data_IF_067599815180
#
_entry.id   IF_067599815180
#
_cell.length_a   1.000
_cell.length_b   1.000
_cell.length_c   1.000
_cell.angle_alpha   90.00
_cell.angle_beta   90.00
_cell.angle_gamma   90.00
#
_symmetry.space_group_name_H-M   'P 1'
#
loop_
_entity.id
_entity.type
_entity.pdbx_description
1 polymer ?
#
# COMPACT_ATOMS: atom_id res chain seq x y z
N UNK A 1 33.91 66.96 -13.88
CA UNK A 1 33.88 65.86 -13.03
C UNK A 1 32.51 65.54 -12.27
N UNK A 2 32.07 66.06 -11.44
CA UNK A 2 31.08 66.07 -10.39
C UNK A 2 29.30 65.96 -11.38
N UNK A 3 29.41 66.70 -12.31
CA UNK A 3 27.95 66.45 -13.04
C UNK A 3 27.95 65.41 -14.07
N UNK A 4 29.07 64.45 -14.34
CA UNK A 4 28.12 62.85 -14.83
C UNK A 4 28.06 61.51 -14.05
N UNK A 5 28.87 62.29 -12.37
CA UNK A 5 28.73 61.42 -11.49
C UNK A 5 27.12 61.32 -11.01
N UNK A 6 26.32 62.25 -11.16
CA UNK A 6 25.10 63.16 -10.53
C UNK A 6 23.65 62.44 -11.78
N UNK A 7 24.17 62.21 -13.23
CA UNK A 7 23.32 62.07 -13.97
C UNK A 7 23.16 60.21 -13.77
N UNK A 8 24.39 59.40 -13.63
CA UNK A 8 24.79 58.03 -13.37
C UNK A 8 23.99 57.43 -12.22
N UNK A 9 24.10 57.99 -11.32
CA UNK A 9 23.05 57.84 -9.75
C UNK A 9 21.70 57.84 -10.39
N UNK A 10 20.81 59.12 -10.86
CA UNK A 10 19.61 59.24 -10.81
C UNK A 10 19.07 58.23 -12.11
N UNK A 11 19.55 57.82 -12.89
CA UNK A 11 18.96 56.35 -14.03
C UNK A 11 19.19 55.31 -12.96
N UNK A 12 19.96 55.26 -12.34
CA UNK A 12 20.35 54.05 -11.19
C UNK A 12 19.26 53.69 -10.29
N UNK A 13 18.54 54.93 -9.40
CA UNK A 13 17.58 55.00 -8.59
C UNK A 13 16.09 54.79 -9.24
N UNK A 14 15.61 55.39 -10.59
CA UNK A 14 14.75 54.57 -11.39
C UNK A 14 14.75 53.32 -12.14
N UNK A 15 15.62 52.77 -12.55
CA UNK A 15 15.83 51.31 -12.56
C UNK A 15 15.65 50.31 -11.36
N UNK A 16 15.98 50.93 -10.19
CA UNK A 16 15.73 50.20 -9.02
C UNK A 16 14.25 50.46 -8.26
N UNK A 17 14.01 50.94 -8.43
CA UNK A 17 11.80 51.40 -8.08
C UNK A 17 11.51 50.59 -8.85
N UNK A 18 11.98 50.58 -10.42
CA UNK A 18 10.90 49.83 -11.64
C UNK A 18 11.28 48.08 -11.66
N UNK A 19 12.32 47.81 -10.73
CA UNK A 19 12.06 46.69 -10.46
C UNK A 19 11.72 45.69 -9.08
N UNK A 20 11.61 46.86 -7.71
CA UNK A 20 11.11 46.91 -6.79
C UNK A 20 9.55 46.37 -6.84
N UNK A 21 8.51 47.39 -8.00
CA UNK A 21 7.48 47.34 -8.11
C UNK A 21 6.88 46.03 -9.27
N UNK A 22 8.03 45.26 -9.68
CA UNK A 22 7.84 44.02 -10.50
C UNK A 22 7.87 42.65 -9.59
N UNK A 23 8.33 42.99 -8.01
CA UNK A 23 8.54 41.95 -6.98
C UNK A 23 6.95 42.16 -6.20
N UNK A 24 5.61 42.97 -6.37
CA UNK A 24 4.77 43.18 -5.70
C UNK A 24 3.68 42.15 -6.00
N UNK A 25 3.88 41.44 -7.33
CA UNK A 25 2.26 40.75 -7.54
C UNK A 25 2.71 39.47 -7.96
N UNK A 26 3.56 38.66 -7.65
CA UNK A 26 3.82 37.13 -7.81
C UNK A 26 3.52 36.42 -6.41
N UNK A 27 2.17 36.76 -6.16
CA UNK A 27 1.16 35.99 -5.35
C UNK A 27 0.75 34.44 -5.89
N UNK A 28 1.67 34.07 -6.13
CA UNK A 28 0.70 32.44 -6.53
C UNK A 28 -0.50 32.79 -5.77
N UNK A 29 -1.66 32.33 -5.69
CA UNK A 29 -2.85 31.83 -4.84
C UNK A 29 -1.98 30.70 -4.10
N UNK A 30 -1.49 30.60 -2.87
CA UNK A 30 -2.23 29.33 -2.47
C UNK A 30 -3.58 28.94 -2.38
N UNK A 31 -3.31 27.75 -3.59
CA UNK A 31 -4.01 26.72 -3.87
C UNK A 31 -4.79 25.84 -2.66
N UNK A 32 -4.91 26.40 -1.77
CA UNK A 32 -5.54 25.06 -0.41
C UNK A 32 -5.93 24.23 -1.32
N UNK A 33 -6.01 23.15 -0.73
CA UNK A 33 -6.41 22.04 -0.76
C UNK A 33 -7.63 21.82 -0.46
N UNK A 34 -9.06 21.95 -1.38
CA UNK A 34 -9.95 21.74 -0.98
C UNK A 34 -10.27 21.11 -0.16
N UNK A 35 -11.18 21.35 1.23
CA UNK A 35 -11.51 20.35 2.06
C UNK A 35 -12.16 19.04 1.41
N UNK A 36 -12.11 18.11 2.24
CA UNK A 36 -13.01 16.66 1.31
C UNK A 36 -12.99 15.90 2.88
N UNK A 37 -13.83 14.67 2.40
CA UNK A 37 -14.42 13.89 3.87
C UNK A 37 -13.00 13.27 4.91
N UNK A 38 -13.28 12.80 6.04
CA UNK A 38 -11.95 12.21 6.43
C UNK A 38 -11.69 11.16 5.88
N UNK A 39 -10.29 10.57 5.99
CA UNK A 39 -9.69 9.41 5.51
C UNK A 39 -9.56 8.47 7.10
N UNK A 40 -10.31 7.19 7.63
CA UNK A 40 -10.47 6.89 9.02
C UNK A 40 -9.65 5.38 8.80
N UNK A 41 -8.36 5.09 9.23
CA UNK A 41 -7.97 4.14 9.54
C UNK A 41 -8.10 3.01 11.06
N UNK A 42 -9.21 1.95 11.53
CA UNK A 42 -9.22 1.41 12.70
C UNK A 42 -7.69 0.64 12.68
N UNK A 43 -7.19 1.02 13.99
CA UNK A 43 -5.66 -0.03 14.15
C UNK A 43 -5.91 -1.48 15.68
N UNK A 44 -5.45 -2.23 15.40
CA UNK A 44 -5.69 -3.25 16.15
C UNK A 44 -5.39 -2.92 17.92
N UNK A 45 -6.32 -2.80 18.70
CA UNK A 45 -6.01 -2.89 19.95
C UNK A 45 -5.11 -3.40 20.97
N UNK A 46 -4.64 -3.06 22.01
CA UNK A 46 -3.64 -2.98 22.59
C UNK A 46 -3.83 -2.60 24.02
N UNK A 47 -2.85 -3.67 24.87
CA UNK A 47 -3.13 -3.29 26.35
C UNK A 47 -4.76 -4.09 26.92
N UNK A 48 -5.22 -4.90 26.27
CA UNK A 48 -6.27 -6.03 26.78
C UNK A 48 -5.85 -6.48 27.82
N UNK A 49 -6.79 -6.12 28.61
CA UNK A 49 -6.84 -6.79 29.87
C UNK A 49 -8.42 -7.83 30.14
N UNK A 50 -8.45 -8.45 31.10
CA UNK A 50 -9.82 -8.74 31.34
C UNK A 50 -10.88 -7.50 31.63
N UNK A 51 -10.71 -6.73 31.65
CA UNK A 51 -11.73 -5.79 32.56
C UNK A 51 -11.34 -4.24 31.45
N UNK A 52 -10.53 -4.16 30.35
CA UNK A 52 -10.19 -3.54 29.49
C UNK A 52 -9.93 -3.46 28.41
N UNK A 53 -9.55 -2.26 27.58
CA UNK A 53 -8.62 -2.45 26.35
C UNK A 53 -8.66 -0.99 25.98
N UNK A 54 -6.96 -1.18 25.26
CA UNK A 54 -6.93 0.42 24.46
C UNK A 54 -7.51 0.61 22.96
N UNK A 55 -8.53 0.96 22.40
CA UNK A 55 -9.11 1.19 20.63
C UNK A 55 -7.88 1.99 20.46
N UNK A 56 -7.23 1.65 19.10
CA UNK A 56 -6.26 2.89 18.10
C UNK A 56 -6.48 3.13 16.97
N UNK A 57 -6.51 4.31 16.73
CA UNK A 57 -6.88 4.57 15.53
C UNK A 57 -6.03 5.61 14.52
N UNK A 58 -6.12 5.61 13.32
CA UNK A 58 -5.48 7.06 12.10
C UNK A 58 -6.78 7.56 11.72
N UNK A 59 -6.86 9.16 11.72
CA UNK A 59 -7.54 10.15 11.06
C UNK A 59 -7.02 11.18 10.09
N UNK A 60 -7.08 11.19 8.70
CA UNK A 60 -6.97 12.47 7.94
C UNK A 60 -7.92 13.40 8.09
N UNK A 61 -8.23 14.70 8.42
CA UNK A 61 -9.07 15.42 8.31
C UNK A 61 -9.28 15.97 6.86
N UNK A 62 -8.19 15.59 6.24
CA UNK A 62 -8.06 16.14 4.89
C UNK A 62 -8.55 17.69 4.54
N UNK A 63 -8.05 18.62 5.62
CA UNK A 63 -7.94 19.99 5.37
C UNK A 63 -9.02 20.62 6.13
N UNK A 64 -10.17 19.60 6.65
CA UNK A 64 -11.59 20.04 7.47
C UNK A 64 -11.22 20.17 8.95
N UNK A 65 -11.72 20.76 9.80
CA UNK A 65 -11.58 20.19 11.50
C UNK A 65 -13.05 19.32 11.49
N UNK A 66 -11.32 17.89 11.65
CA UNK A 66 -12.38 16.59 11.98
C UNK A 66 -12.57 15.73 13.62
N UNK A 67 -13.88 15.51 14.16
CA UNK A 67 -13.57 14.48 15.38
C UNK A 67 -13.93 13.22 15.04
N UNK A 68 -13.31 12.82 16.06
CA UNK A 68 -13.52 10.66 16.12
C UNK A 68 -13.54 10.10 17.11
N UNK A 69 -14.09 9.02 16.90
CA UNK A 69 -14.35 8.18 17.90
C UNK A 69 -14.20 6.91 17.80
N UNK A 70 -14.48 5.52 18.56
CA UNK A 70 -14.76 4.75 18.31
C UNK A 70 -16.23 4.16 18.78
N UNK A 71 -16.68 3.40 17.61
CA UNK A 71 -17.56 2.52 17.78
C UNK A 71 -17.22 1.22 18.42
N UNK A 72 -18.12 0.52 19.21
CA UNK A 72 -17.55 -0.95 20.13
C UNK A 72 -19.08 -1.83 20.35
N UNK A 73 -18.80 -2.90 20.81
CA UNK A 73 -20.11 -3.78 21.03
C UNK A 73 -19.23 -5.37 21.26
N UNK A 74 -20.37 -6.11 22.01
CA UNK A 74 -19.97 -7.48 21.80
C UNK A 74 -20.53 -8.14 20.28
N UNK A 75 -20.82 -7.63 19.73
CA UNK A 75 -21.84 -7.91 18.44
C UNK A 75 -21.14 -7.11 17.31
N UNK A 76 -21.29 -7.52 15.69
CA UNK A 76 -21.07 -6.42 14.84
C UNK A 76 -21.84 -5.48 14.71
N UNK A 77 -22.78 -5.07 15.32
CA UNK A 77 -23.87 -4.50 15.29
C UNK A 77 -23.30 -2.47 16.12
N UNK A 78 -22.44 -2.72 17.02
CA UNK A 78 -21.43 -2.23 17.78
C UNK A 78 -22.67 -0.57 18.09
N UNK A 79 -23.05 -1.30 19.20
CA UNK A 79 -24.04 -1.01 19.90
C UNK A 79 -23.47 0.35 20.77
N UNK A 80 -22.21 0.64 21.41
CA UNK A 80 -21.71 1.28 21.64
C UNK A 80 -20.52 2.41 21.22
N UNK A 81 -20.40 3.60 22.22
CA UNK A 81 -19.55 4.52 21.38
C UNK A 81 -18.23 5.37 22.63
N UNK A 82 -17.47 5.53 22.19
CA UNK A 82 -17.07 6.88 23.03
C UNK A 82 -17.23 8.10 22.94
N UNK A 83 -16.28 8.65 23.74
CA UNK A 83 -16.50 10.15 23.59
C UNK A 83 -15.76 10.83 21.94
N UNK A 84 -15.81 11.50 21.95
CA UNK A 84 -15.53 12.23 20.91
C UNK A 84 -13.82 13.01 21.35
N UNK A 85 -13.02 13.06 20.10
CA UNK A 85 -11.59 13.95 20.34
C UNK A 85 -11.93 14.46 18.71
N UNK A 86 -10.79 15.51 19.09
CA UNK A 86 -10.70 16.43 17.82
C UNK A 86 -9.07 15.91 17.38
N UNK A 87 -9.25 15.55 15.82
CA UNK A 87 -8.18 15.72 15.23
C UNK A 87 -7.62 16.81 14.27
N UNK A 88 -8.38 17.70 14.12
CA UNK A 88 -8.34 18.75 13.71
C UNK A 88 -8.47 18.84 12.40
N UNK A 89 -7.66 19.09 11.08
CA UNK A 89 -7.49 19.42 9.73
C UNK A 89 -6.44 18.76 8.67
N UNK A 90 -5.81 17.72 9.48
CA UNK A 90 -4.89 17.25 9.50
C UNK A 90 -4.59 15.52 9.82
N UNK A 91 -3.47 14.74 9.29
CA UNK A 91 -3.38 13.61 10.04
C UNK A 91 -3.23 13.46 11.72
N UNK A 92 -3.66 12.53 12.27
CA UNK A 92 -3.18 12.35 13.66
C UNK A 92 -3.84 10.79 13.94
N UNK A 93 -2.87 10.07 14.90
CA UNK A 93 -3.02 8.88 15.16
C UNK A 93 -3.97 9.25 16.90
N UNK A 94 -5.13 8.60 17.41
CA UNK A 94 -5.79 8.68 18.64
C UNK A 94 -6.05 7.23 18.86
N UNK A 95 -6.35 7.23 20.02
CA UNK A 95 -6.69 5.82 21.22
C UNK A 95 -7.42 6.41 22.42
N UNK A 96 -8.42 5.22 22.31
CA UNK A 96 -9.01 5.72 23.53
C UNK A 96 -9.36 4.35 24.73
N UNK A 97 -8.95 4.21 25.83
CA UNK A 97 -9.02 3.15 26.73
C UNK A 97 -10.75 3.09 26.94
N UNK A 98 -11.68 1.77 26.80
CA UNK A 98 -12.45 1.40 27.55
C UNK A 98 -11.89 0.82 28.97
N UNK A 99 -12.99 0.43 29.28
CA UNK A 99 -13.37 -0.64 30.76
C UNK A 99 -14.89 -1.07 31.20
N UNK A 100 -14.82 -1.67 31.96
CA UNK A 100 -15.88 -2.19 32.43
C UNK A 100 -16.37 -3.70 31.27
N UNK A 101 -15.40 -4.03 30.64
CA UNK A 101 -15.20 -5.13 29.90
C UNK A 101 -15.82 -6.29 30.42
N UNK A 102 -16.30 -7.24 30.10
CA UNK A 102 -16.53 -8.99 30.89
C UNK A 102 -15.03 -9.49 29.99
N UNK A 103 -14.35 -10.15 31.25
CA UNK A 103 -13.56 -11.05 31.30
C UNK A 103 -13.81 -12.11 29.83
N UNK A 104 -12.65 -12.84 29.39
CA UNK A 104 -12.76 -13.58 28.32
C UNK A 104 -13.67 -13.58 27.15
N UNK A 105 -13.89 -12.28 26.85
CA UNK A 105 -15.47 -11.91 26.31
C UNK A 105 -14.46 -11.11 24.38
N UNK A 106 -14.95 -11.74 23.97
CA UNK A 106 -14.28 -10.83 22.14
C UNK A 106 -15.64 -9.61 21.56
N UNK A 107 -14.80 -8.36 21.75
CA UNK A 107 -15.09 -7.32 21.47
C UNK A 107 -15.19 -7.09 19.83
N UNK A 108 -15.68 -6.26 19.42
CA UNK A 108 -15.31 -5.80 18.11
C UNK A 108 -15.80 -4.00 18.14
N UNK A 109 -14.99 -3.48 17.27
CA UNK A 109 -14.60 -2.04 17.39
C UNK A 109 -14.41 -1.14 16.07
N UNK A 110 -15.14 -0.40 15.80
CA UNK A 110 -14.15 0.62 14.46
C UNK A 110 -14.06 1.76 14.89
N UNK A 111 -13.04 2.59 14.09
CA UNK A 111 -13.15 3.99 14.11
C UNK A 111 -13.63 5.00 13.50
N UNK A 112 -14.56 6.22 13.81
CA UNK A 112 -15.17 6.68 12.94
C UNK A 112 -14.46 8.19 13.21
N UNK A 113 -15.00 8.86 12.00
CA UNK A 113 -14.67 10.80 11.86
C UNK A 113 -15.73 11.45 11.29
N UNK A 114 -15.76 12.22 11.56
CA UNK A 114 -16.44 12.99 10.78
C UNK A 114 -16.39 14.47 10.49
N UNK A 115 -16.39 15.49 9.50
CA UNK A 115 -16.67 16.74 9.36
C UNK A 115 -17.42 17.32 8.46
N UNK A 116 -17.49 18.37 8.14
CA UNK A 116 -18.65 19.48 7.44
C UNK A 116 -18.71 19.01 6.30
N UNK A 117 -17.83 18.09 5.64
CA UNK A 117 -17.57 17.21 4.31
C UNK A 117 -18.40 15.93 4.28
N UNK A 118 -18.05 14.95 5.28
CA UNK A 118 -18.61 13.95 5.55
C UNK A 118 -18.11 12.80 6.96
N UNK A 119 -18.90 11.70 6.51
CA UNK A 119 -18.30 10.99 7.59
C UNK A 119 -17.92 9.54 7.14
N UNK A 120 -16.39 9.03 7.58
CA UNK A 120 -15.46 8.03 6.68
C UNK A 120 -15.73 7.02 8.32
N UNK A 121 -16.04 5.68 7.63
CA UNK A 121 -16.56 4.73 8.72
C UNK A 121 -14.87 3.62 8.84
N UNK A 122 -13.92 3.45 9.37
CA UNK A 122 -12.80 2.29 9.21
C UNK A 122 -13.77 0.71 9.46
N UNK A 123 -12.49 0.52 8.91
CA UNK A 123 -12.79 -1.28 9.37
C UNK A 123 -13.43 -1.61 10.84
N UNK A 124 -14.02 -2.68 10.73
CA UNK A 124 -14.34 -3.16 12.34
C UNK A 124 -13.40 -4.91 12.32
N UNK A 125 -12.93 -4.20 13.43
CA UNK A 125 -11.45 -4.91 14.30
C UNK A 125 -12.07 -5.59 15.50
N UNK A 126 -11.62 -6.69 15.72
CA UNK A 126 -11.86 -7.11 17.38
C UNK A 126 -10.65 -8.19 18.03
N UNK A 127 -11.14 -7.38 19.15
CA UNK A 127 -9.53 -8.18 20.26
C UNK A 127 -11.36 -9.24 21.44
N UNK A 128 -10.07 -10.07 22.25
CA UNK A 128 -10.63 -10.50 23.25
C UNK A 128 -9.77 -10.32 24.35
N UNK A 129 -11.20 -10.02 25.71
CA UNK A 129 -10.84 -9.98 27.27
C UNK A 129 -9.55 -10.77 27.83
N UNK A 130 -8.86 -10.90 28.09
CA UNK A 130 -8.18 -12.22 29.15
C UNK A 130 -8.95 -12.60 30.15
N UNK A 131 -8.93 -13.96 30.52
CA UNK A 131 -9.96 -14.20 31.97
C UNK A 131 -9.45 -14.09 32.84
N UNK A 132 -10.17 -13.69 33.77
CA UNK A 132 -10.12 -13.17 35.42
C UNK A 132 -9.39 -14.23 36.03
N UNK A 133 -7.91 -14.63 36.37
CA UNK A 133 -7.64 -15.49 37.19
C UNK A 133 -7.77 -15.48 38.69
N UNK A 134 -8.75 -15.66 39.32
CA UNK A 134 -9.06 -16.33 40.76
C UNK A 134 -7.71 -16.81 40.90
N UNK A 135 -6.04 -16.66 41.74
CA UNK A 135 -5.38 -17.18 42.39
C UNK A 135 -5.86 -17.59 43.60
N UNK A 136 -6.82 -18.77 44.16
CA UNK A 136 -6.99 -19.06 45.34
C UNK A 136 -5.66 -19.53 45.54
N UNK A 137 -4.72 -19.02 46.67
CA UNK A 137 -4.08 -19.33 47.19
C UNK A 137 -4.58 -20.73 48.24
N UNK A 138 -4.29 -21.59 47.69
CA UNK A 138 -4.55 -23.39 48.42
C UNK A 138 -3.60 -23.38 49.26
N UNK A 139 -3.21 -23.79 50.43
CA UNK A 139 -2.37 -23.87 51.38
C UNK A 139 -1.64 -25.37 51.25
N UNK A 140 -1.89 -25.78 50.34
CA UNK A 140 -2.47 -27.49 51.06
C UNK A 140 -1.37 -28.69 49.32
N UNK A 141 -1.44 -27.37 48.19
CA UNK A 141 -0.77 -28.03 47.06
C UNK A 141 0.74 -28.01 46.99
N UNK A 142 1.83 -29.09 47.64
CA UNK A 142 3.24 -29.32 47.41
C UNK A 142 3.60 -29.64 46.52
N UNK A 143 3.59 -29.28 44.94
CA UNK A 143 4.38 -29.39 43.60
C UNK A 143 4.82 -28.55 42.93
N UNK A 144 5.72 -28.24 42.85
CA UNK A 144 6.54 -27.22 42.04
C UNK A 144 6.28 -26.51 40.98
N UNK A 145 5.85 -25.02 42.05
CA UNK A 145 5.99 -23.60 41.04
C UNK A 145 7.70 -23.34 40.70
N UNK A 146 7.83 -23.42 39.90
CA UNK A 146 9.25 -22.29 39.51
C UNK A 146 9.03 -20.97 39.70
N UNK A 147 9.27 -20.47 40.83
CA UNK A 147 9.20 -19.05 41.11
C UNK A 147 10.01 -18.36 39.75
N UNK A 148 9.64 -17.44 38.84
CA UNK A 148 9.86 -16.17 38.40
C UNK A 148 8.66 -15.39 37.89
N UNK A 149 8.13 -14.82 39.04
CA UNK A 149 8.61 -12.95 39.17
C UNK A 149 7.21 -12.58 38.24
N UNK A 150 6.07 -13.15 37.30
CA UNK A 150 5.36 -12.55 36.30
C UNK A 150 4.64 -13.62 36.01
N UNK A 151 3.00 -13.87 36.10
CA UNK A 151 1.89 -14.11 35.48
C UNK A 151 1.69 -12.95 34.08
N UNK A 152 3.13 -13.27 32.86
CA UNK A 152 3.22 -12.48 32.00
C UNK A 152 1.84 -13.39 31.15
N UNK A 153 0.80 -12.74 30.83
CA UNK A 153 -0.16 -12.89 30.14
C UNK A 153 -0.29 -14.25 29.07
N UNK A 154 -1.06 -15.49 29.44
CA UNK A 154 -0.92 -16.59 28.33
C UNK A 154 -1.44 -15.92 26.86
N UNK A 155 0.00 -15.51 26.55
CA UNK A 155 0.07 -14.90 25.41
C UNK A 155 -0.12 -15.93 24.40
N UNK A 156 -1.58 -15.95 23.58
CA UNK A 156 -1.24 -16.46 21.95
C UNK A 156 -1.53 -15.69 20.90
N UNK A 157 -0.05 -14.74 20.37
CA UNK A 157 -0.28 -13.69 19.22
C UNK A 157 -0.19 -13.89 17.86
N UNK A 158 -1.22 -13.69 17.13
CA UNK A 158 -1.16 -13.91 15.42
C UNK A 158 -0.65 -12.30 15.16
N UNK A 159 0.87 -12.22 14.44
CA UNK A 159 1.14 -11.20 13.68
C UNK A 159 0.95 -11.48 12.53
N UNK A 160 -0.19 -10.31 11.59
CA UNK A 160 0.04 -10.52 10.09
C UNK A 160 1.08 -9.52 9.27
N UNK A 161 2.11 -10.43 8.58
CA UNK A 161 3.26 -9.76 8.01
C UNK A 161 2.80 -9.17 6.19
N UNK A 162 3.54 -8.36 5.73
CA UNK A 162 3.23 -8.09 4.72
C UNK A 162 3.16 -9.56 3.76
N UNK A 163 2.19 -9.49 2.54
CA UNK A 163 2.40 -10.00 1.98
C UNK A 163 3.49 -10.18 0.57
N UNK A 164 4.62 -11.59 0.23
CA UNK A 164 5.38 -11.39 -0.82
C UNK A 164 4.87 -12.38 -2.13
N UNK A 165 5.82 -12.35 -2.67
CA UNK A 165 5.42 -12.90 -4.35
C UNK A 165 4.15 -12.55 -4.47
N UNK A 166 3.71 -11.54 -4.55
CA UNK A 166 2.77 -11.03 -5.70
C UNK A 166 2.79 -10.87 -6.73
N UNK A 167 1.80 -11.68 -7.34
CA UNK A 167 1.79 -12.08 -9.10
C UNK A 167 0.72 -11.69 -9.55
N UNK A 168 -0.04 -11.55 -10.36
CA UNK A 168 -1.09 -11.56 -11.33
C UNK A 168 -2.65 -12.26 -10.81
N UNK A 169 -2.12 -13.09 -10.34
CA UNK A 169 -3.37 -14.28 -9.87
C UNK A 169 -2.98 -14.88 -8.63
N UNK A 170 -1.98 -14.46 -7.39
CA UNK A 170 -1.70 -15.09 -7.00
C UNK A 170 -0.78 -14.31 -5.84
N UNK A 171 -0.31 -14.68 -4.41
CA UNK A 171 0.07 -13.85 -3.46
C UNK A 171 0.46 -14.71 -2.22
N UNK A 172 1.88 -14.74 -1.35
CA UNK A 172 2.04 -15.44 -0.47
C UNK A 172 1.74 -14.33 0.82
N UNK A 173 0.61 -14.98 1.47
CA UNK A 173 0.82 -14.40 2.99
C UNK A 173 1.67 -14.47 4.12
N UNK A 174 2.13 -13.80 5.08
CA UNK A 174 3.11 -14.19 5.91
C UNK A 174 2.54 -13.61 7.12
N UNK A 175 3.02 -14.47 8.03
CA UNK A 175 3.13 -14.22 9.60
C UNK A 175 3.45 -15.08 10.51
N UNK A 176 3.41 -14.40 12.01
CA UNK A 176 4.19 -14.88 13.05
C UNK A 176 3.35 -15.28 13.91
N UNK A 177 2.99 -17.08 14.41
CA UNK A 177 2.67 -17.05 15.65
C UNK A 177 3.07 -17.44 16.78
N UNK A 178 3.15 -16.53 18.00
CA UNK A 178 3.44 -16.58 19.28
C UNK A 178 2.62 -17.25 20.25
N UNK A 179 3.34 -18.42 21.07
CA UNK A 179 2.55 -19.01 21.90
C UNK A 179 3.34 -19.20 23.23
N UNK A 180 3.34 -18.70 24.21
CA UNK A 180 3.97 -18.36 25.52
C UNK A 180 3.87 -20.13 26.36
N UNK A 181 2.60 -20.67 25.85
CA UNK A 181 2.30 -21.67 26.42
C UNK A 181 2.45 -23.12 25.59
N UNK A 182 3.14 -24.08 26.46
CA UNK A 182 2.55 -25.54 25.47
C UNK A 182 1.71 -26.49 25.15
N UNK A 183 0.71 -25.22 24.32
CA UNK A 183 -0.23 -25.25 24.08
C UNK A 183 -0.31 -25.73 22.07
N UNK A 184 -0.71 -26.78 21.89
CA UNK A 184 -1.08 -27.55 20.50
C UNK A 184 -1.75 -26.03 19.57
N UNK A 185 -1.20 -25.37 18.75
CA UNK A 185 -2.17 -24.38 18.17
C UNK A 185 -2.04 -24.52 16.64
N UNK A 186 -3.25 -23.81 16.16
CA UNK A 186 -3.70 -23.77 14.39
C UNK A 186 -3.52 -22.27 14.30
N UNK A 187 -2.61 -22.41 13.03
CA UNK A 187 -2.90 -21.02 12.53
C UNK A 187 -3.66 -21.24 10.78
N UNK A 188 -4.33 -20.08 10.41
CA UNK A 188 -4.89 -19.64 8.84
C UNK A 188 -4.55 -18.71 8.82
N UNK A 189 -5.39 -17.71 7.25
CA UNK A 189 -5.14 -16.74 7.09
C UNK A 189 -6.84 -16.68 6.77
N UNK A 190 -7.74 -15.24 7.39
CA UNK A 190 -8.88 -15.13 6.68
C UNK A 190 -8.27 -14.07 5.53
N UNK A 191 -8.96 -13.54 4.49
CA UNK A 191 -9.10 -13.32 3.45
C UNK A 191 -10.41 -12.49 2.60
N UNK A 192 -10.03 -11.62 1.84
CA UNK A 192 -11.35 -11.17 0.64
C UNK A 192 -10.73 -9.35 0.30
N UNK A 193 -11.90 -9.00 -0.67
CA UNK A 193 -11.67 -8.09 -1.39
C UNK A 193 -12.34 -7.08 -0.95
N UNK A 194 -12.81 -6.93 0.86
CA UNK A 194 -13.05 -6.28 1.36
C UNK A 194 -12.41 -6.25 2.76
N UNK A 195 -12.11 -4.80 3.51
CA UNK A 195 -11.69 -5.18 5.23
C UNK A 195 -12.68 -6.26 6.02
N UNK A 196 -13.49 -6.51 5.80
CA UNK A 196 -14.81 -7.27 6.61
C UNK A 196 -14.63 -9.20 6.10
N UNK A 197 -13.13 -8.88 5.66
CA UNK A 197 -13.07 -10.18 5.24
C UNK A 197 -14.22 -11.60 5.38
N UNK A 198 -14.13 -12.53 4.02
CA UNK A 198 -15.12 -13.34 3.49
C UNK A 198 -14.64 -14.96 3.57
N UNK A 199 -13.56 -14.70 3.36
CA UNK A 199 -12.79 -16.15 2.76
C UNK A 199 -11.98 -16.40 4.22
N UNK A 200 -11.32 -17.82 4.01
CA UNK A 200 -10.31 -18.51 4.87
C UNK A 200 -9.65 -19.78 4.36
N UNK A 201 -8.27 -19.68 4.21
CA UNK A 201 -7.38 -20.87 4.32
C UNK A 201 -7.59 -22.01 4.95
N UNK A 202 -7.14 -23.27 4.83
CA UNK A 202 -7.06 -24.31 5.45
C UNK A 202 -6.27 -23.97 7.03
N UNK A 203 -7.01 -24.69 8.09
CA UNK A 203 -6.09 -24.53 8.96
C UNK A 203 -4.58 -25.28 8.90
N UNK A 204 -3.77 -24.63 9.38
CA UNK A 204 -2.28 -25.44 9.69
C UNK A 204 -1.78 -25.71 11.32
N UNK A 205 -1.49 -26.76 11.74
CA UNK A 205 -0.73 -26.71 12.92
C UNK A 205 0.31 -25.93 13.14
N UNK A 206 0.60 -25.08 14.01
CA UNK A 206 2.22 -24.58 14.13
C UNK A 206 2.59 -25.33 15.56
N UNK A 207 1.86 -25.74 16.04
CA UNK A 207 2.85 -27.04 17.15
C UNK A 207 2.39 -25.95 18.82
N UNK A 208 3.55 -26.47 19.34
CA UNK A 208 3.27 -25.65 20.86
C UNK A 208 4.79 -24.87 20.67
N UNK A 209 5.71 -24.57 19.80
CA UNK A 209 6.60 -23.42 19.72
C UNK A 209 6.17 -22.42 19.94
N UNK A 210 7.17 -21.81 20.64
CA UNK A 210 7.31 -20.28 21.32
C UNK A 210 7.09 -19.15 20.06
N UNK A 211 7.74 -19.24 19.22
CA UNK A 211 7.16 -18.61 17.97
C UNK A 211 7.44 -19.66 16.48
N UNK A 212 6.94 -19.21 15.38
CA UNK A 212 6.43 -19.53 14.55
C UNK A 212 6.09 -19.31 13.29
N UNK A 213 7.14 -19.09 12.04
CA UNK A 213 6.43 -17.97 11.21
C UNK A 213 5.41 -19.59 10.00
N UNK A 214 4.07 -18.83 9.76
CA UNK A 214 3.26 -19.54 8.96
C UNK A 214 3.13 -18.93 7.38
N UNK A 215 3.21 -19.15 6.75
CA UNK A 215 3.12 -18.76 5.19
C UNK A 215 1.65 -19.32 4.31
N UNK A 216 1.05 -19.16 3.63
CA UNK A 216 0.32 -19.72 2.90
C UNK A 216 0.26 -18.98 1.30
N UNK A 217 -0.11 -19.28 0.28
CA UNK A 217 0.00 -19.05 -1.47
C UNK A 217 -1.44 -18.57 -1.95
N UNK A 218 -1.85 -17.94 -1.49
CA UNK A 218 -3.33 -17.58 -2.33
C UNK A 218 -3.34 -17.93 -3.66
N UNK A 219 -4.07 -18.12 -4.27
CA UNK A 219 -4.30 -18.83 -5.86
C UNK A 219 -5.75 -17.84 -6.60
N UNK A 220 -5.49 -17.89 -7.85
CA UNK A 220 -6.98 -17.73 -8.43
C UNK A 220 -7.55 -15.96 -7.77
N UNK A 221 -6.68 -15.34 -7.54
CA UNK A 221 -6.73 -14.05 -7.82
C UNK A 221 -7.56 -12.99 -8.76
N UNK A 222 -7.96 -12.56 -9.23
CA UNK A 222 -8.07 -11.61 -10.09
C UNK A 222 -7.12 -10.58 -10.42
N UNK A 223 -6.60 -10.23 -11.09
CA UNK A 223 -5.31 -9.42 -11.36
C UNK A 223 -5.99 -7.72 -11.48
N UNK A 224 -5.06 -7.00 -10.65
CA UNK A 224 -4.98 -5.68 -10.66
C UNK A 224 -6.19 -5.28 -9.37
N UNK A 225 -6.04 -6.00 -8.91
CA UNK A 225 -7.19 -5.99 -7.85
C UNK A 225 -6.88 -6.26 -6.39
N UNK A 226 -7.21 -5.22 -5.31
CA UNK A 226 -7.01 -4.85 -3.98
C UNK A 226 -7.38 -6.15 -3.08
N UNK A 227 -6.66 -6.78 -2.06
CA UNK A 227 -7.29 -7.47 -1.24
C UNK A 227 -6.68 -7.59 0.28
N UNK A 228 -7.24 -7.78 0.85
CA UNK A 228 -7.30 -8.05 2.56
C UNK A 228 -7.21 -9.07 2.98
N UNK A 229 -6.13 -8.79 4.03
CA UNK A 229 -5.86 -10.71 5.15
C UNK A 229 -5.86 -10.15 6.20
N UNK A 230 -5.86 -11.47 6.93
CA UNK A 230 -5.01 -11.08 8.50
C UNK A 230 -5.10 -12.48 9.00
N UNK A 231 -3.76 -12.73 9.22
CA UNK A 231 -3.27 -13.70 10.79
C UNK A 231 -4.75 -14.17 11.24
N UNK A 232 -5.04 -15.48 12.04
CA UNK A 232 -5.82 -16.13 12.86
C UNK A 232 -4.86 -17.11 13.43
N UNK A 233 -4.41 -16.98 14.75
CA UNK A 233 -4.12 -18.66 15.37
C UNK A 233 -4.98 -18.43 16.72
N UNK A 234 -5.09 -20.26 16.67
CA UNK A 234 -6.13 -20.94 17.30
C UNK A 234 -5.11 -21.86 18.63
N UNK A 235 -5.50 -21.81 19.56
CA UNK A 235 -5.41 -23.23 20.64
C UNK A 235 -6.79 -23.52 21.55
N UNK A 236 -6.46 -24.65 22.39
CA UNK A 236 -7.73 -24.79 23.24
C UNK A 236 -8.43 -23.70 23.96
N UNK A 237 -7.47 -22.93 24.45
CA UNK A 237 -7.74 -21.95 25.49
C UNK A 237 -8.08 -20.35 24.66
N UNK A 238 -7.24 -19.99 23.81
CA UNK A 238 -7.54 -18.65 22.98
C UNK A 238 -7.97 -18.99 21.49
N UNK A 239 -8.20 -17.56 20.65
CA UNK A 239 -8.11 -17.26 19.13
C UNK A 239 -8.01 -16.19 19.41
N UNK A 240 -6.98 -15.69 18.55
CA UNK A 240 -6.66 -14.11 18.37
C UNK A 240 -6.35 -14.21 16.56
N UNK A 241 -6.59 -12.47 16.35
CA UNK A 241 -6.86 -12.07 15.49
C UNK A 241 -5.69 -11.11 14.83
N UNK A 242 -5.02 -11.60 13.83
CA UNK A 242 -3.59 -10.27 13.70
C UNK A 242 -4.30 -9.30 12.87
N UNK A 243 -3.28 -8.16 12.70
CA UNK A 243 -3.78 -6.74 12.14
C UNK A 243 -4.61 -7.02 10.87
N UNK A 244 -5.05 -6.27 10.04
CA UNK A 244 -5.39 -6.53 8.56
C UNK A 244 -4.88 -5.88 7.73
N UNK A 245 -4.02 -6.44 7.21
CA UNK A 245 -3.53 -5.69 5.66
C UNK A 245 -3.65 -5.68 4.34
N UNK A 246 -3.24 -5.36 3.49
CA UNK A 246 -3.73 -5.45 1.84
C UNK A 246 -2.76 -5.60 1.14
N UNK A 247 -2.97 -5.72 -0.16
CA UNK A 247 -1.99 -5.90 -0.92
C UNK A 247 -2.83 -6.06 -2.32
N UNK A 248 -2.11 -5.92 -3.69
CA UNK A 248 -2.93 -5.24 -5.01
C UNK A 248 -2.05 -6.14 -5.48
N UNK A 249 -2.57 -7.19 -6.36
CA UNK A 249 -2.10 -8.21 -7.17
C UNK A 249 -1.59 -7.33 -8.84
N UNK A 250 -0.63 -8.07 -9.16
CA UNK A 250 -0.32 -7.41 -10.59
C UNK A 250 -1.28 -7.52 -11.55
N UNK A 251 -0.98 -6.26 -12.81
CA UNK A 251 -1.75 -5.72 -13.89
C UNK A 251 -1.88 -7.54 -14.59
N UNK A 252 -2.84 -7.51 -15.52
CA UNK A 252 -2.86 -9.13 -15.91
C UNK A 252 -2.48 -8.47 -17.26
N UNK A 253 -1.46 -9.05 -17.69
CA UNK A 253 -0.66 -8.94 -19.57
C UNK A 253 -1.66 -9.22 -20.15
N UNK A 254 -2.56 -8.10 -20.78
CA UNK A 254 -3.46 -8.20 -21.74
C UNK A 254 -2.13 -8.46 -23.23
N UNK A 255 -2.59 -9.63 -23.70
CA UNK A 255 -1.56 -9.49 -25.10
C UNK A 255 -2.96 -8.92 -25.30
N UNK A 256 -2.52 -8.01 -26.42
CA UNK A 256 -3.22 -6.84 -27.28
C UNK A 256 -3.16 -7.74 -28.78
N UNK A 257 -3.80 -9.10 -29.14
CA UNK A 257 -4.54 -9.45 -30.82
C UNK A 257 -4.10 -8.11 -31.33
N UNK A 258 -2.94 -7.83 -31.81
CA UNK A 258 -3.08 -6.51 -32.51
C UNK A 258 -3.11 -7.92 -34.06
N UNK A 259 -4.55 -7.79 -34.38
CA UNK A 259 -5.06 -8.28 -35.82
C UNK A 259 -3.77 -8.02 -36.67
N UNK A 260 -3.03 -8.63 -36.88
CA UNK A 260 -2.10 -8.59 -38.38
C UNK A 260 -3.13 -8.49 -39.14
N UNK A 261 -2.97 -7.08 -40.03
CA UNK A 261 -3.48 -7.55 -41.18
C UNK A 261 -2.86 -7.66 -42.21
N UNK A 262 -2.90 -9.10 -42.79
CA UNK A 262 -1.92 -9.80 -43.33
C UNK A 262 -2.56 -8.89 -44.84
N UNK A 263 -1.34 -8.09 -45.18
CA UNK A 263 -1.45 -7.90 -46.36
C UNK A 263 -1.10 -8.81 -47.14
N UNK A 264 -1.29 -9.66 -47.82
CA UNK A 264 -1.07 -10.83 -48.89
C UNK A 264 -0.57 -10.35 -49.82
N UNK A 265 0.48 -10.49 -50.13
CA UNK A 265 1.04 -10.15 -51.65
C UNK A 265 0.25 -10.55 -52.66
N UNK A 266 0.31 -9.59 -53.26
CA UNK A 266 -0.63 -9.95 -55.15
C UNK A 266 -0.35 -11.12 -55.50
N UNK A 267 -1.01 -12.32 -55.35
CA UNK A 267 -0.93 -13.60 -56.14
C UNK A 267 -0.48 -13.22 -57.79
N UNK A 268 -0.12 -13.56 -58.19
CA UNK A 268 0.87 -13.33 -59.61
C UNK A 268 0.15 -15.05 -60.07
N UNK A 269 -0.93 -14.93 -60.69
CA UNK A 269 -1.59 -15.80 -61.28
C UNK A 269 -0.64 -16.32 -63.08
N UNK A 270 0.28 -17.28 -62.68
CA UNK A 270 0.97 -18.09 -63.70
C UNK A 270 -0.29 -18.81 -64.16
N UNK A 271 -0.53 -18.69 -65.39
CA UNK A 271 -1.74 -19.79 -66.61
C UNK A 271 -0.64 -20.95 -66.66
N UNK A 272 -0.85 -21.75 -66.40
CA UNK A 272 0.09 -23.16 -67.20
C UNK A 272 -0.53 -23.48 -68.24
N UNK A 273 0.68 -23.77 -69.44
CA UNK A 273 0.39 -24.23 -70.11
C UNK A 273 -0.36 -25.54 -70.71
N UNK A 274 -1.18 -26.02 -71.42
CA UNK A 274 -2.08 -27.15 -71.57
C UNK A 274 -1.23 -28.42 -71.02
N UNK A 275 -1.26 -29.52 -70.33
CA UNK A 275 -0.50 -30.44 -70.23
C UNK A 275 -1.97 -31.98 -70.17
N UNK A 276 -1.37 -32.53 -71.28
CA UNK A 276 -1.70 -33.82 -71.66
C UNK A 276 -1.82 -34.89 -70.62
N UNK A 277 -3.24 -35.62 -70.99
CA UNK A 277 -3.70 -36.78 -70.05
C UNK A 277 -2.55 -37.80 -69.81
N UNK A 278 -2.54 -38.49 -68.31
CA UNK A 278 -2.78 -40.37 -68.23
C UNK A 278 -2.44 -40.59 -67.06
N UNK A 279 -3.33 -41.15 -66.38
CA UNK A 279 -3.04 -42.62 -65.81
C UNK A 279 -2.39 -42.63 -64.51
N UNK A 280 -2.18 -43.45 -63.50
CA UNK A 280 -3.37 -43.96 -62.40
C UNK A 280 -2.26 -44.16 -61.27
N UNK A 281 -3.11 -44.54 -60.10
CA UNK A 281 -2.28 -45.62 -59.13
C UNK A 281 -1.46 -45.10 -57.99
N UNK A 282 -2.53 -44.91 -56.95
CA UNK A 282 -1.97 -45.47 -55.83
C UNK A 282 -0.50 -46.02 -54.58
N UNK A 283 -0.17 -45.09 -53.74
CA UNK A 283 0.74 -46.10 -52.88
C UNK A 283 1.55 -45.25 -52.05
N UNK A 284 1.09 -45.48 -50.34
CA UNK A 284 1.76 -44.99 -49.03
C UNK A 284 3.27 -45.51 -49.34
N UNK A 285 3.81 -44.61 -48.46
CA UNK A 285 4.88 -44.89 -47.33
C UNK A 285 5.46 -43.90 -46.38
N UNK A 286 5.34 -44.08 -45.06
CA UNK A 286 5.49 -43.13 -43.42
C UNK A 286 7.09 -42.94 -43.36
N UNK A 287 6.89 -42.28 -42.66
CA UNK A 287 8.38 -41.44 -41.64
C UNK A 287 8.97 -40.52 -42.07
N UNK A 288 9.79 -39.97 -41.56
CA UNK A 288 10.12 -39.47 -39.64
C UNK A 288 10.85 -38.39 -39.27
N UNK A 289 10.51 -37.59 -38.46
CA UNK A 289 11.48 -36.93 -37.26
C UNK A 289 12.66 -36.06 -38.20
N UNK A 290 12.23 -34.89 -38.01
CA UNK A 290 13.53 -34.00 -36.79
C UNK A 290 12.91 -32.64 -36.28
N UNK A 291 13.39 -32.05 -35.49
CA UNK A 291 13.16 -30.99 -35.30
C UNK A 291 14.59 -30.74 -34.32
N UNK A 292 15.54 -29.39 -33.81
CA UNK A 292 15.02 -28.26 -33.97
C UNK A 292 16.11 -27.22 -34.58
N UNK A 293 15.72 -26.01 -34.96
CA UNK A 293 17.08 -24.98 -34.67
C UNK A 293 16.66 -23.54 -34.48
N UNK A 294 16.93 -22.83 -33.57
CA UNK A 294 17.42 -21.58 -32.72
C UNK A 294 17.59 -21.05 -33.76
N UNK A 295 17.59 -19.71 -34.06
CA UNK A 295 17.92 -18.37 -34.77
C UNK A 295 17.39 -17.64 -33.82
N UNK A 296 18.42 -16.73 -33.02
CA UNK A 296 18.57 -15.51 -32.24
C UNK A 296 18.89 -14.73 -33.08
N UNK A 297 17.96 -13.40 -33.30
CA UNK A 297 18.08 -11.81 -33.50
C UNK A 297 17.26 -11.01 -32.96
N UNK A 298 18.32 -10.19 -32.34
CA UNK A 298 18.26 -8.93 -31.58
C UNK A 298 17.74 -8.24 -32.95
N UNK A 299 16.46 -7.19 -32.40
CA UNK A 299 17.13 -5.74 -32.98
C UNK A 299 17.04 -4.70 -32.16
N UNK A 300 17.85 -4.23 -31.95
CA UNK A 300 18.41 -2.63 -31.32
C UNK A 300 17.23 -2.00 -32.05
N UNK A 301 16.18 -1.38 -30.94
CA UNK A 301 15.52 -0.07 -31.44
C UNK A 301 14.93 0.47 -30.24
N UNK A 302 15.87 1.71 -30.02
CA UNK A 302 15.34 2.70 -29.01
C UNK A 302 14.49 3.68 -29.02
N UNK A 303 13.15 3.36 -28.56
CA UNK A 303 12.51 4.32 -28.48
C UNK A 303 12.70 5.94 -27.65
N UNK A 304 12.79 6.42 -27.59
CA UNK A 304 13.07 7.98 -27.97
C UNK A 304 11.81 8.71 -27.92
N UNK A 305 11.31 9.78 -27.00
CA UNK A 305 10.48 10.50 -27.01
C UNK A 305 8.86 9.56 -26.47
N UNK A 306 8.86 9.67 -24.82
CA UNK A 306 8.20 9.09 -23.76
C UNK A 306 7.93 9.15 -22.40
N UNK A 307 9.17 9.98 -21.88
CA UNK A 307 9.01 10.58 -20.85
C UNK A 307 9.02 12.02 -20.58
N UNK A 308 7.64 12.13 -19.81
CA UNK A 308 7.16 13.72 -19.19
C UNK A 308 8.48 14.35 -19.22
N UNK A 309 8.86 15.35 -19.94
CA UNK A 309 10.10 16.01 -19.01
C UNK A 309 9.62 17.13 -17.86
N UNK A 310 8.65 16.96 -17.60
CA UNK A 310 8.29 17.78 -16.31
C UNK A 310 8.44 17.02 -14.76
N UNK A 311 9.08 17.30 -14.10
CA UNK A 311 9.21 16.37 -12.77
C UNK A 311 7.77 16.07 -11.73
N UNK A 312 7.57 14.94 -11.40
CA UNK A 312 6.58 14.45 -10.81
C UNK A 312 6.81 14.66 -9.25
N UNK A 313 7.78 15.37 -8.95
CA UNK A 313 8.19 15.27 -7.28
C UNK A 313 8.35 16.96 -6.85
N UNK A 314 8.14 17.20 -5.68
CA UNK A 314 8.91 18.57 -5.37
C UNK A 314 10.57 18.36 -5.45
N UNK A 315 11.05 17.57 -4.62
CA UNK A 315 12.53 17.38 -5.50
C UNK A 315 12.87 17.48 -6.78
N UNK A 316 12.04 17.04 -7.94
CA UNK A 316 12.00 17.44 -9.37
C UNK A 316 11.95 18.86 -9.59
N UNK A 317 11.28 19.10 -8.99
CA UNK A 317 11.30 20.70 -9.44
C UNK A 317 11.88 21.80 -9.07
N UNK A 318 12.79 21.65 -7.91
CA UNK A 318 13.90 21.73 -7.11
C UNK A 318 14.93 21.65 -8.09
N UNK A 319 15.43 20.68 -8.29
CA UNK A 319 16.36 20.26 -9.58
C UNK A 319 16.03 20.69 -10.87
N UNK A 320 15.23 21.07 -11.54
CA UNK A 320 14.75 21.41 -12.65
C UNK A 320 15.41 23.21 -12.31
N UNK A 321 14.85 24.15 -11.37
CA UNK A 321 14.87 24.76 -10.58
C UNK A 321 16.60 25.38 -11.15
N UNK A 322 17.13 24.92 -10.30
CA UNK A 322 18.62 24.76 -9.98
C UNK A 322 19.58 24.99 -11.32
N UNK A 323 18.35 24.17 -12.65
CA UNK A 323 19.48 23.71 -13.72
C UNK A 323 19.45 24.35 -14.22
N UNK A 324 17.85 25.35 -14.44
CA UNK A 324 17.76 26.74 -15.18
C UNK A 324 18.53 27.66 -14.36
N UNK A 325 18.40 27.68 -13.52
CA UNK A 325 19.56 29.06 -12.91
C UNK A 325 21.34 28.99 -13.37
N UNK A 326 21.94 27.63 -13.85
CA UNK A 326 23.11 27.29 -13.85
C UNK A 326 22.96 27.70 -15.32
N UNK A 327 21.26 27.19 -16.19
CA UNK A 327 21.97 27.86 -17.58
C UNK A 327 21.86 29.19 -18.34
N UNK A 328 20.87 29.77 -16.87
CA UNK A 328 21.28 31.79 -17.40
C UNK A 328 22.39 31.96 -16.79
N UNK A 329 23.36 31.48 -15.91
CA UNK A 329 24.95 31.86 -15.40
C UNK A 329 25.61 31.84 -16.47
N UNK A 330 25.33 30.48 -17.06
CA UNK A 330 26.60 29.99 -18.05
C UNK A 330 26.12 30.97 -19.37
N UNK A 331 24.76 31.22 -19.84
CA UNK A 331 24.56 32.08 -20.39
C UNK A 331 24.71 33.94 -20.26
N UNK A 332 25.36 34.52 -19.37
CA UNK A 332 25.51 35.63 -18.61
C UNK A 332 26.90 35.18 -18.96
N UNK A 333 27.71 34.84 -18.36
CA UNK A 333 29.29 34.19 -18.52
C UNK A 333 29.45 34.11 -20.17
N UNK A 334 28.92 33.30 -20.73
CA UNK A 334 29.17 33.27 -21.82
C UNK A 334 29.56 35.14 -22.84
N UNK A 335 27.92 35.50 -22.83
CA UNK A 335 27.65 36.85 -23.31
C UNK A 335 29.16 37.80 -22.61
N UNK A 336 28.93 37.72 -21.59
CA UNK A 336 30.00 39.34 -21.24
C UNK A 336 31.54 38.64 -21.36
N UNK A 337 31.83 37.56 -21.83
CA UNK A 337 33.04 36.87 -22.33
C UNK A 337 33.01 37.57 -24.13
N UNK A 338 32.34 37.16 -24.93
CA UNK A 338 32.18 37.26 -26.03
C UNK A 338 32.27 38.32 -26.66
N UNK A 339 31.69 39.64 -25.38
CA UNK A 339 31.72 40.85 -25.45
C UNK A 339 33.00 41.99 -25.56
N UNK A 340 33.78 41.12 -25.21
CA UNK A 340 35.54 41.46 -24.74
C UNK A 340 36.46 40.86 -26.10
N UNK A 341 35.98 40.23 -26.71
CA UNK A 341 36.57 39.96 -27.92
C UNK A 341 36.73 40.34 -29.48
N UNK A 342 35.65 41.85 -29.11
CA UNK A 342 35.29 42.64 -30.23
C UNK A 342 35.67 44.00 -30.54
N UNK A 343 37.13 44.42 -29.33
CA UNK A 343 37.58 45.63 -28.92
C UNK A 343 38.96 45.90 -28.99
#
# INVERSE_FOLDING_TARGET
MVSKLIKSAGNFFISAMLFMTFLGVLSFPIVAKAADEPDTTTRSATNVTDESAVLNGRVDGNGAYTYAWFEWGRDRDLDDSTFDVVIGSGTKNFDIRITGLRENTTYYFRAIAENDEGIDRGSILSFRTDRYSNFYYDEDDYYYSNNDGRITSDDLTAITDGATEVGNTSAQLNSLIISSVDSPTNAWFEWGTTPSLGNRTAEMSVGSLPAVRHAHTLLGLTPGRIYYFRAVAENSYWRNYGSVLSFVTNEGTVEQNVNTIIIREPVIVEIPAPATAVEENEKKDNSVEDQPETTRTSPIGANVYGAGFLPGSLLGWLLLLILVLMAVMLFKYIWDHSSKSQK
#
